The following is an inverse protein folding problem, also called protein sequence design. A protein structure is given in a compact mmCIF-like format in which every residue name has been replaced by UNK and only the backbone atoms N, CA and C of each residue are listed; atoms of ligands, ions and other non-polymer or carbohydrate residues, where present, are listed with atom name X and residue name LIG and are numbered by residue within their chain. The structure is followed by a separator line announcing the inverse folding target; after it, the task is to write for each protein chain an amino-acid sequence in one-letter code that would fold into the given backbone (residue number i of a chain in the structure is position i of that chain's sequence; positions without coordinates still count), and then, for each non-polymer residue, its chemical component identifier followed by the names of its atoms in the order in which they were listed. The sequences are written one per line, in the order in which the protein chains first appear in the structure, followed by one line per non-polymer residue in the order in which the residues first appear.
data_IF_984996507044
#
_entry.id   IF_984996507044
#
_cell.length_a   1.000
_cell.length_b   1.000
_cell.length_c   1.000
_cell.angle_alpha   90.00
_cell.angle_beta   90.00
_cell.angle_gamma   90.00
#
_symmetry.space_group_name_H-M   'P 1'
#
loop_
_entity.id
_entity.type
_entity.pdbx_description
1 polymer ?
#
# COMPACT_ATOMS: atom_id res chain seq x y z
N UNK A 1 6.63 -13.29 -12.75
CA UNK A 1 7.24 -13.92 -11.92
C UNK A 1 7.97 -13.17 -10.69
N UNK A 2 8.57 -11.32 -11.21
CA UNK A 2 8.76 -10.54 -10.22
C UNK A 2 7.52 -9.93 -9.10
N UNK A 3 6.34 -10.60 -9.63
CA UNK A 3 5.07 -9.83 -8.74
C UNK A 3 5.31 -11.23 -7.29
N UNK A 4 5.73 -12.43 -7.66
CA UNK A 4 5.85 -13.18 -6.40
C UNK A 4 7.02 -12.72 -5.54
N UNK A 5 7.87 -12.27 -5.73
CA UNK A 5 9.25 -12.22 -5.02
C UNK A 5 8.57 -10.66 -4.47
N UNK A 6 7.83 -9.85 -4.55
CA UNK A 6 7.26 -9.03 -3.78
C UNK A 6 6.69 -9.39 -2.89
N UNK A 7 5.72 -10.43 -2.89
CA UNK A 7 4.81 -10.85 -1.93
C UNK A 7 5.62 -11.19 -0.76
N UNK A 8 6.76 -11.88 -1.30
CA UNK A 8 7.01 -12.69 -0.31
C UNK A 8 8.07 -11.62 0.57
N UNK A 9 8.21 -10.24 -0.16
CA UNK A 9 9.23 -9.46 0.61
C UNK A 9 8.27 -8.53 1.15
N UNK A 10 6.57 -8.75 1.07
CA UNK A 10 6.23 -6.89 1.87
C UNK A 10 5.53 -8.87 3.49
N UNK A 11 5.38 -10.57 2.96
CA UNK A 11 5.13 -10.87 4.31
C UNK A 11 6.49 -10.81 6.14
N UNK A 12 7.69 -10.91 4.55
CA UNK A 12 8.57 -10.93 5.57
C UNK A 12 9.17 -9.55 6.51
N UNK A 13 8.69 -8.42 6.01
CA UNK A 13 9.11 -7.07 6.54
C UNK A 13 8.00 -6.59 7.21
N UNK A 14 6.65 -7.15 7.20
CA UNK A 14 5.78 -7.43 8.33
C UNK A 14 6.33 -7.56 9.91
N UNK A 15 7.46 -8.17 9.99
CA UNK A 15 8.55 -9.31 11.10
C UNK A 15 9.28 -8.36 11.67
N UNK A 16 10.04 -7.26 10.32
CA UNK A 16 11.65 -6.63 10.82
C UNK A 16 11.52 -5.15 11.11
N UNK A 17 10.32 -4.46 11.51
CA UNK A 17 10.39 -3.24 12.03
C UNK A 17 9.77 -2.32 11.11
N UNK A 18 8.89 -1.31 11.40
CA UNK A 18 8.02 -0.36 10.80
C UNK A 18 8.87 0.52 9.73
N UNK A 19 10.13 0.97 9.96
CA UNK A 19 11.04 0.81 8.84
C UNK A 19 11.36 0.85 7.53
N UNK A 20 10.86 -0.68 7.36
CA UNK A 20 11.53 -1.42 6.42
C UNK A 20 9.82 -1.17 5.54
N UNK A 21 8.86 -1.28 6.27
CA UNK A 21 7.46 -0.93 5.45
C UNK A 21 7.42 0.28 4.72
N UNK A 22 7.49 1.32 5.83
CA UNK A 22 7.91 3.01 4.86
C UNK A 22 8.82 2.94 4.14
N UNK A 23 10.02 2.41 4.11
CA UNK A 23 10.67 2.49 2.84
C UNK A 23 10.10 1.72 1.25
N UNK A 24 9.19 0.56 1.13
CA UNK A 24 8.71 0.19 0.60
C UNK A 24 7.48 0.52 -0.18
N UNK A 25 6.80 1.47 0.91
CA UNK A 25 5.47 1.94 0.62
C UNK A 25 6.15 3.50 -0.30
N UNK A 26 7.00 3.85 0.05
CA UNK A 26 7.40 5.06 -0.30
C UNK A 26 8.13 5.04 -2.07
N UNK A 27 8.76 3.53 -1.84
CA UNK A 27 9.03 3.37 -3.32
C UNK A 27 7.83 2.96 -4.30
N UNK A 28 6.55 2.36 -3.82
CA UNK A 28 5.25 2.54 -4.60
C UNK A 28 4.70 3.64 -4.93
N UNK A 29 5.00 4.40 -3.99
CA UNK A 29 4.42 5.92 -4.44
C UNK A 29 5.02 6.66 -5.46
N UNK A 30 6.39 6.28 -5.49
CA UNK A 30 7.48 6.96 -6.07
C UNK A 30 7.00 6.43 -7.80
N UNK A 31 7.12 5.24 -7.60
CA UNK A 31 6.87 4.35 -8.77
C UNK A 31 5.98 4.14 -9.67
N UNK A 32 4.89 4.36 -8.81
CA UNK A 32 3.32 4.83 -9.62
C UNK A 32 3.04 6.09 -9.50
N UNK A 33 4.21 7.05 -9.20
CA UNK A 33 3.87 8.21 -9.34
C UNK A 33 2.34 8.94 -8.94
N UNK A 34 2.09 8.24 -7.43
CA UNK A 34 1.36 8.58 -6.59
C UNK A 34 1.01 9.73 -5.25
N UNK A 35 0.29 10.51 -5.35
CA UNK A 35 0.52 11.03 -4.02
C UNK A 35 0.12 10.65 -2.44
N UNK A 36 -0.23 9.47 -2.43
CA UNK A 36 -0.41 8.80 -1.42
C UNK A 36 -0.62 6.74 -1.53
N UNK A 37 0.18 6.11 -0.45
CA UNK A 37 -0.32 4.72 -0.45
C UNK A 37 -0.49 4.26 0.81
N UNK A 38 -1.05 3.28 1.15
CA UNK A 38 -1.55 2.75 2.02
C UNK A 38 -1.60 1.52 2.35
N UNK A 39 -0.76 0.36 2.75
CA UNK A 39 -1.04 -0.85 3.24
C UNK A 39 -2.36 -0.83 4.71
N UNK A 40 -3.30 -1.59 4.01
CA UNK A 40 -4.56 -1.95 4.83
C UNK A 40 -4.89 -3.13 5.02
N UNK A 41 -5.14 -3.57 6.30
CA UNK A 41 -4.87 -5.16 6.70
C UNK A 41 -6.50 -5.00 7.96
N UNK A 42 -7.03 -5.99 7.78
CA UNK A 42 -8.14 -6.52 8.56
C UNK A 42 -8.07 -7.62 8.99
N UNK A 43 -8.80 -8.39 10.11
CA UNK A 43 -8.66 -9.62 10.71
C UNK A 43 -9.74 -10.80 9.96
N UNK A 44 -10.28 -9.89 9.14
CA UNK A 44 -10.89 -11.30 9.02
C UNK A 44 -11.92 -10.42 7.56
N UNK A 45 -13.12 -10.86 6.97
CA UNK A 45 -13.49 -10.51 6.12
C UNK A 45 -14.75 -9.50 5.84
N UNK A 46 -15.47 -9.54 7.62
CA UNK A 46 -16.50 -8.74 7.86
C UNK A 46 -15.63 -7.70 9.39
N UNK A 47 -14.50 -7.65 9.56
CA UNK A 47 -13.65 -6.62 10.06
C UNK A 47 -13.04 -5.50 9.60
N UNK A 48 -13.56 -4.27 10.44
CA UNK A 48 -12.88 -3.11 9.93
C UNK A 48 -11.55 -3.10 8.88
N UNK A 49 -11.15 -2.36 7.89
CA UNK A 49 -9.93 -1.70 7.62
C UNK A 49 -9.24 -0.98 8.41
N UNK A 50 -7.96 -1.46 8.92
CA UNK A 50 -7.16 -0.81 9.93
C UNK A 50 -5.69 -0.67 9.20
N UNK A 51 -4.80 1.12 9.42
CA UNK A 51 -3.63 1.04 8.71
C UNK A 51 -2.86 0.14 9.20
N UNK A 52 -2.02 -0.34 8.78
CA UNK A 52 -0.72 -1.29 8.94
C UNK A 52 0.44 -0.38 8.76
N UNK A 53 0.10 0.79 7.65
CA UNK A 53 1.50 1.62 7.23
C UNK A 53 1.02 2.61 6.59
N UNK A 54 1.44 3.46 6.04
CA UNK A 54 1.13 4.56 5.01
C UNK A 54 2.29 5.80 4.61
N UNK A 55 2.19 6.26 3.47
CA UNK A 55 3.22 7.26 2.89
C UNK A 55 2.16 8.13 2.39
N UNK A 56 2.68 9.38 2.03
CA UNK A 56 2.08 10.69 1.82
C UNK A 56 1.13 11.04 2.38
N UNK A 57 0.10 12.20 2.13
CA UNK A 57 -0.97 12.74 2.58
C UNK A 57 -1.89 12.29 2.50
N UNK A 58 -2.87 12.49 3.66
CA UNK A 58 -3.97 11.99 3.49
C UNK A 58 -4.11 10.37 2.65
N UNK A 59 -3.70 9.78 3.61
CA UNK A 59 -4.01 8.06 2.60
C UNK A 59 -5.88 7.74 2.97
N UNK A 60 -5.76 6.91 1.95
CA UNK A 60 -7.49 6.68 2.54
C UNK A 60 -7.83 5.15 3.34
N UNK A 61 -8.68 5.16 4.25
CA UNK A 61 -9.02 4.39 5.02
C UNK A 61 -9.39 3.28 4.76
N UNK A 62 -10.09 2.76 3.70
CA UNK A 62 -10.56 1.54 2.55
C UNK A 62 -10.23 1.19 1.44
N UNK A 63 -9.75 0.29 0.76
CA UNK A 63 -9.38 -0.22 -0.57
C UNK A 63 -10.48 0.87 -1.73
N UNK A 64 -11.41 0.41 -1.21
CA UNK A 64 -12.92 0.66 -2.32
C UNK A 64 -12.08 2.34 -2.65
N UNK A 65 -11.88 3.16 -1.47
CA UNK A 65 -11.88 4.99 -1.61
C UNK A 65 -10.68 5.16 -2.03
N UNK A 66 -9.86 3.97 -2.98
CA UNK A 66 -8.53 4.69 -3.33
C UNK A 66 -8.70 4.50 -5.13
N UNK A 67 -8.00 5.37 -5.67
CA UNK A 67 -8.01 5.14 -7.28
C UNK A 67 -7.33 3.91 -7.61
N UNK A 68 -6.95 2.84 -7.14
CA UNK A 68 -6.12 2.09 -7.55
C UNK A 68 -5.87 1.28 -6.20
N UNK A 69 -6.84 -0.46 -5.77
CA UNK A 69 -6.61 -0.78 -5.10
C UNK A 69 -6.17 -2.15 -5.68
N UNK A 70 -5.33 -2.86 -4.86
CA UNK A 70 -4.22 -4.05 -5.08
C UNK A 70 -4.36 -4.82 -3.95
N UNK A 71 -4.70 -6.24 -4.22
CA UNK A 71 -4.69 -7.10 -2.65
C UNK A 71 -3.74 -7.63 -2.73
N UNK A 72 -3.10 -7.62 -1.18
CA UNK A 72 -2.03 -8.58 -1.05
C UNK A 72 -1.97 -9.42 -0.22
N UNK A 73 -2.68 -10.29 -0.85
CA UNK A 73 -3.35 -11.99 0.28
C UNK A 73 -5.01 -11.41 0.44
N UNK A 74 -5.75 -12.65 1.36
CA UNK A 74 -6.93 -12.40 1.44
C UNK A 74 -7.16 -11.19 2.15
N UNK A 75 -6.13 -10.94 3.27
CA UNK A 75 -7.09 -10.10 4.20
C UNK A 75 -6.05 -8.36 4.45
N UNK A 76 -5.30 -8.61 3.52
CA UNK A 76 -4.39 -7.19 2.89
C UNK A 76 -4.26 -6.57 1.59
N UNK A 77 -4.03 -5.30 1.80
CA UNK A 77 -4.84 -4.50 0.63
C UNK A 77 -3.68 -3.37 0.45
N UNK A 78 -2.89 -3.01 -0.55
CA UNK A 78 -2.50 -1.57 -1.18
C UNK A 78 -3.51 -0.59 -1.37
N UNK A 79 -4.01 0.69 -1.17
CA UNK A 79 -4.49 1.60 -1.58
C UNK A 79 -3.94 2.87 -2.04
N UNK A 80 -3.75 3.13 -3.21
CA UNK A 80 -3.14 4.20 -3.94
C UNK A 80 -4.22 5.09 -4.33
N UNK A 81 -3.75 6.23 -3.68
CA UNK A 81 -5.01 7.53 -4.10
C UNK A 81 -3.76 8.70 -4.83
N UNK A 82 -4.29 9.60 -5.33
CA UNK A 82 -3.84 11.01 -5.83
C UNK A 82 -3.04 10.80 -7.04
N UNK A 83 -3.23 10.27 -8.02
CA UNK A 83 -2.30 9.94 -9.33
C UNK A 83 -1.78 11.39 -9.37
N UNK A 84 -0.37 11.23 -9.68
CA UNK A 84 0.41 12.81 -9.48
C UNK A 84 0.30 12.34 -11.18
N UNK A 85 -0.48 13.57 -12.25
CA UNK A 85 0.22 13.55 -13.55
C UNK A 85 1.87 13.81 -13.67
N UNK A 86 2.19 12.94 -14.76
CA UNK A 86 3.97 13.46 -15.01
C UNK A 86 3.22 15.20 -15.20
N UNK A 87 4.35 15.79 -14.68
CA UNK A 87 4.48 17.27 -15.55
C UNK A 87 4.95 16.88 -17.00
N UNK A 88 3.78 17.47 -17.79
CA UNK A 88 4.21 17.36 -19.29
C UNK A 88 5.63 18.28 -19.31
N UNK A 89 6.23 17.84 -19.36
CA UNK A 89 7.53 18.88 -19.55
C UNK A 89 6.92 19.46 -21.66
#
# INVERSE_FOLDING_TARGET
RAESEILSFLAGSVLRGETALDALLERVRETFAMESVALLERTSDVDPWTCAGSVGPAPVARPDDADVDMPVGDNMALALSGRVLPAED
#
